data_IF_055591166646
#
_entry.id   IF_055591166646
#
_cell.length_a   1.000
_cell.length_b   1.000
_cell.length_c   1.000
_cell.angle_alpha   90.00
_cell.angle_beta   90.00
_cell.angle_gamma   90.00
#
_symmetry.space_group_name_H-M   'P 1'
#
loop_
_entity.id
_entity.type
_entity.pdbx_description
1 polymer ?
#
# COMPACT_ATOMS: atom_id res chain seq x y z
N UNK A 1 3.88 -21.30 -5.45
CA UNK A 1 4.55 -20.09 -4.20
C UNK A 1 5.18 -19.30 -4.33
N UNK A 2 5.36 -17.91 -4.63
CA UNK A 2 6.18 -16.92 -4.91
C UNK A 2 6.88 -16.04 -4.37
N UNK A 3 7.92 -15.79 -4.21
CA UNK A 3 8.98 -15.39 -3.61
C UNK A 3 8.70 -14.02 -2.97
N UNK A 4 8.51 -13.09 -2.06
CA UNK A 4 8.14 -11.75 -2.17
C UNK A 4 9.95 -10.95 -2.73
N UNK A 5 10.85 -11.73 -1.62
CA UNK A 5 12.11 -10.70 -1.71
C UNK A 5 12.77 -10.44 -3.08
N UNK A 6 12.47 -11.07 -3.88
CA UNK A 6 12.90 -10.95 -5.48
C UNK A 6 12.12 -9.91 -5.90
N UNK A 7 10.99 -10.28 -5.78
CA UNK A 7 9.68 -9.35 -6.31
C UNK A 7 10.23 -7.54 -6.18
N UNK A 8 9.99 -7.22 -5.00
CA UNK A 8 10.55 -6.23 -3.91
C UNK A 8 11.71 -5.60 -4.22
N UNK A 9 12.99 -6.48 -4.64
CA UNK A 9 13.91 -5.91 -4.69
C UNK A 9 13.88 -5.41 -6.08
N UNK A 10 13.58 -6.35 -7.11
CA UNK A 10 13.24 -5.62 -8.18
C UNK A 10 12.08 -4.74 -8.96
N UNK A 11 11.08 -4.50 -7.98
CA UNK A 11 10.25 -3.03 -8.17
C UNK A 11 11.21 -2.00 -7.08
N UNK A 12 11.83 -1.94 -6.22
CA UNK A 12 12.32 -0.87 -5.79
C UNK A 12 13.59 -0.22 -6.21
N UNK A 13 14.59 -1.71 -6.90
CA UNK A 13 16.12 -1.01 -7.52
C UNK A 13 15.70 -0.27 -8.71
N UNK A 14 14.84 -1.07 -9.35
CA UNK A 14 15.03 -1.06 -11.34
C UNK A 14 13.62 -0.35 -11.07
N UNK A 15 12.48 -1.36 -11.15
CA UNK A 15 11.08 -0.48 -11.33
C UNK A 15 10.96 0.96 -11.30
N UNK A 16 10.79 1.19 -9.86
CA UNK A 16 10.49 2.67 -9.87
C UNK A 16 11.77 3.63 -10.40
N UNK A 17 12.98 3.59 -9.92
CA UNK A 17 13.95 4.47 -10.27
C UNK A 17 14.26 4.64 -11.71
N UNK A 18 14.31 3.41 -12.44
CA UNK A 18 14.80 3.15 -13.79
C UNK A 18 13.93 3.52 -14.81
N UNK A 19 12.56 2.85 -14.48
CA UNK A 19 11.66 2.36 -15.30
C UNK A 19 10.48 3.80 -15.32
N UNK A 20 9.82 3.90 -13.84
CA UNK A 20 9.31 5.14 -13.59
C UNK A 20 9.90 6.40 -13.36
N UNK A 21 10.98 6.18 -13.20
CA UNK A 21 11.76 7.73 -12.96
C UNK A 21 11.65 8.47 -11.35
N UNK A 22 11.14 7.50 -11.04
CA UNK A 22 10.96 8.07 -9.15
C UNK A 22 12.29 8.24 -8.48
N UNK A 23 11.93 9.85 -7.53
CA UNK A 23 13.54 9.98 -7.21
C UNK A 23 13.97 9.31 -6.35
N UNK A 24 15.03 9.04 -5.86
CA UNK A 24 15.61 8.04 -5.13
C UNK A 24 15.08 8.98 -3.40
N UNK A 25 14.81 9.81 -2.71
CA UNK A 25 13.61 10.02 -2.01
C UNK A 25 12.26 9.08 -1.75
N UNK A 26 11.67 9.31 -3.09
CA UNK A 26 10.71 8.87 -3.18
C UNK A 26 10.48 7.10 -3.30
N UNK A 27 11.82 6.36 -3.89
CA UNK A 27 12.31 4.93 -3.26
C UNK A 27 12.43 4.57 -2.05
N UNK A 28 13.40 5.61 -1.12
CA UNK A 28 13.08 5.32 0.28
C UNK A 28 11.83 5.55 1.17
N UNK A 29 11.00 6.46 0.40
CA UNK A 29 9.62 6.33 1.16
C UNK A 29 8.80 4.95 1.12
N UNK A 30 8.80 4.68 -0.25
CA UNK A 30 8.20 3.29 -0.39
C UNK A 30 8.93 2.14 0.50
N UNK A 31 10.25 2.31 0.44
CA UNK A 31 11.07 1.34 0.94
C UNK A 31 11.08 1.24 2.45
N UNK A 32 10.54 2.38 3.07
CA UNK A 32 10.36 2.09 4.19
C UNK A 32 8.98 1.86 4.46
N UNK A 33 7.59 2.11 3.98
CA UNK A 33 6.96 1.99 4.38
C UNK A 33 6.46 -0.27 4.11
N UNK A 34 7.24 -0.14 3.20
CA UNK A 34 7.59 -1.67 2.63
C UNK A 34 7.87 -2.50 4.09
N UNK A 35 8.90 -2.28 4.66
CA UNK A 35 9.49 -2.53 5.56
C UNK A 35 8.39 -2.94 6.84
N UNK A 36 8.24 -1.99 6.73
CA UNK A 36 6.74 -1.85 8.05
C UNK A 36 5.86 -2.59 7.71
N UNK A 37 5.29 -3.06 6.54
CA UNK A 37 4.08 -3.88 6.22
C UNK A 37 5.07 -5.35 5.71
N UNK A 38 5.88 -5.59 5.95
CA UNK A 38 7.00 -7.01 6.07
C UNK A 38 6.74 -7.39 7.08
N UNK A 39 7.80 -6.53 8.15
CA UNK A 39 7.79 -6.99 9.45
C UNK A 39 6.46 -7.30 9.88
N UNK A 40 5.09 -6.48 10.05
CA UNK A 40 4.01 -6.59 10.58
C UNK A 40 3.41 -8.11 10.09
N UNK A 41 3.26 -8.22 8.51
CA UNK A 41 3.12 -9.68 7.93
C UNK A 41 4.31 -10.89 8.62
N UNK A 42 5.32 -10.64 8.73
CA UNK A 42 5.98 -11.71 9.47
C UNK A 42 5.64 -12.02 10.34
N UNK A 43 5.32 -11.15 11.71
CA UNK A 43 5.43 -11.01 13.12
C UNK A 43 3.87 -11.66 13.12
N UNK A 44 2.96 -11.25 12.21
CA UNK A 44 1.34 -12.05 12.63
C UNK A 44 1.63 -13.39 12.00
N UNK A 45 2.51 -13.87 10.86
CA UNK A 45 3.03 -15.50 10.55
C UNK A 45 3.50 -15.91 11.38
N UNK A 46 4.09 -15.48 12.38
CA UNK A 46 5.15 -16.62 12.97
C UNK A 46 6.64 -16.59 12.34
N UNK A 47 6.62 -15.73 10.76
CA UNK A 47 7.47 -16.65 10.32
C UNK A 47 8.62 -15.35 10.07
N UNK A 48 9.93 -15.01 9.19
CA UNK A 48 10.52 -13.74 8.92
C UNK A 48 10.32 -13.17 7.91
N UNK A 49 10.64 -12.06 7.71
CA UNK A 49 10.54 -11.17 6.56
C UNK A 49 10.97 -12.05 4.74
N UNK A 50 12.28 -12.26 5.15
CA UNK A 50 13.01 -12.95 4.01
C UNK A 50 12.31 -14.48 3.28
N UNK A 51 11.01 -14.52 4.61
CA UNK A 51 10.50 -16.07 4.19
C UNK A 51 9.03 -16.11 3.66
N UNK A 52 8.46 -14.61 3.40
CA UNK A 52 7.08 -14.37 3.04
C UNK A 52 7.51 -14.31 1.55
N UNK A 53 6.20 -14.93 0.99
CA UNK A 53 5.86 -15.28 0.02
C UNK A 53 5.12 -13.71 -0.40
N UNK A 54 4.24 -13.44 -1.65
CA UNK A 54 3.55 -12.53 -2.65
C UNK A 54 2.09 -12.98 -1.78
N UNK A 55 1.59 -14.30 -1.38
CA UNK A 55 0.43 -14.80 -1.41
C UNK A 55 -0.22 -14.53 -0.02
N UNK A 56 1.28 -13.93 0.53
CA UNK A 56 1.00 -14.17 2.42
C UNK A 56 0.13 -12.38 2.57
N UNK A 57 0.68 -11.64 1.08
CA UNK A 57 0.23 -9.85 1.07
C UNK A 57 -1.17 -10.11 0.80
N UNK A 58 -2.22 -10.73 1.32
CA UNK A 58 -3.94 -10.66 0.72
C UNK A 58 -4.17 -9.61 1.36
N UNK A 59 -5.40 -9.26 0.38
CA UNK A 59 -6.84 -7.70 0.99
C UNK A 59 -6.71 -8.51 2.78
N UNK A 60 -7.01 -9.16 3.19
CA UNK A 60 -7.31 -9.21 4.93
C UNK A 60 -5.86 -8.84 5.65
N UNK A 61 -4.59 -9.12 4.94
CA UNK A 61 -3.20 -8.88 6.01
C UNK A 61 -3.29 -7.48 5.76
N UNK A 62 -3.46 -7.29 4.21
CA UNK A 62 -3.44 -5.53 4.28
C UNK A 62 -3.90 -4.55 4.84
N UNK A 63 -5.31 -4.96 5.18
CA UNK A 63 -6.54 -4.29 5.67
C UNK A 63 -6.31 -4.44 7.50
N UNK A 64 -5.71 -5.57 7.82
CA UNK A 64 -5.08 -5.63 9.32
C UNK A 64 -3.96 -4.57 9.32
N UNK A 65 -2.82 -4.30 8.45
CA UNK A 65 -1.76 -3.48 8.45
C UNK A 65 -2.38 -2.41 8.76
N UNK A 66 -2.77 -1.82 7.43
CA UNK A 66 -3.23 -0.97 7.83
C UNK A 66 -4.27 -0.24 8.89
N UNK A 67 -4.59 -1.17 9.33
CA UNK A 67 -5.20 -0.56 10.99
C UNK A 67 -4.32 -0.73 12.25
N UNK A 68 -3.47 -1.83 12.04
CA UNK A 68 -2.78 -1.67 13.08
C UNK A 68 -1.58 -0.13 12.79
N UNK A 69 -0.92 0.26 11.29
CA UNK A 69 -0.24 1.67 11.83
C UNK A 69 -0.94 3.04 11.96
N UNK A 70 -2.77 2.55 11.89
CA UNK A 70 -3.34 3.81 12.66
C UNK A 70 -3.96 3.66 13.98
N UNK A 71 -4.10 2.74 14.67
CA UNK A 71 -4.25 2.64 15.69
C UNK A 71 -2.52 2.14 16.66
N UNK A 72 -1.77 1.61 15.82
CA UNK A 72 -0.35 1.79 17.17
C UNK A 72 0.57 2.36 16.65
N UNK A 73 0.60 3.08 15.88
CA UNK A 73 1.70 3.94 15.31
C UNK A 73 1.27 5.38 15.17
N UNK A 74 -0.14 5.99 15.28
CA UNK A 74 -1.09 6.87 15.71
C UNK A 74 -1.22 7.63 14.49
N UNK A 75 -0.93 7.33 13.20
CA UNK A 75 -0.50 7.62 11.87
C UNK A 75 -2.26 8.13 11.52
N UNK A 76 -2.29 9.22 10.58
CA UNK A 76 -4.01 9.34 10.68
C UNK A 76 -4.45 8.78 9.02
N UNK A 77 -5.61 8.83 8.36
CA UNK A 77 -6.01 8.51 7.47
C UNK A 77 -5.04 8.63 5.82
N UNK A 78 -4.51 9.82 6.36
CA UNK A 78 -3.37 10.55 5.43
C UNK A 78 -2.91 9.78 4.48
N UNK A 79 -1.59 9.17 6.30
CA UNK A 79 -0.98 8.07 5.91
C UNK A 79 -1.31 6.57 5.40
N UNK A 80 -2.35 6.30 6.27
CA UNK A 80 -2.65 5.11 6.17
C UNK A 80 -2.77 4.91 4.18
N UNK A 81 -3.67 6.19 3.80
CA UNK A 81 -3.78 6.07 2.50
C UNK A 81 -2.65 5.92 1.81
N UNK A 82 -1.80 6.99 1.96
CA UNK A 82 -0.12 6.89 1.04
C UNK A 82 0.41 5.28 1.06
N UNK A 83 0.28 4.62 2.27
CA UNK A 83 1.06 3.42 2.49
C UNK A 83 -0.02 2.67 1.42
N UNK A 84 -1.40 2.55 1.76
CA UNK A 84 -2.20 2.22 0.72
C UNK A 84 -2.07 1.74 -1.05
N UNK A 85 -1.57 3.15 -1.19
CA UNK A 85 -1.31 3.80 -2.65
C UNK A 85 0.14 3.08 -3.02
N UNK A 86 0.71 3.17 -2.41
CA UNK A 86 2.28 2.13 -2.40
C UNK A 86 2.07 1.08 -2.77
N UNK A 87 1.35 0.23 -2.01
CA UNK A 87 0.95 -1.03 -1.90
C UNK A 87 0.28 -1.36 -3.19
N UNK A 88 -0.71 -0.28 -3.75
CA UNK A 88 -1.48 -0.80 -4.97
C UNK A 88 -0.29 -0.50 -6.06
N UNK A 89 0.74 0.10 -6.31
CA UNK A 89 1.37 0.33 -7.14
C UNK A 89 2.29 -0.88 -7.26
N UNK A 90 2.92 -1.30 -6.01
CA UNK A 90 3.42 -2.74 -6.40
C UNK A 90 2.66 -3.59 -6.85
N UNK A 91 1.53 -3.91 -6.53
CA UNK A 91 1.01 -4.79 -6.44
C UNK A 91 0.35 -5.06 -8.13
N UNK A 92 0.58 -4.06 -9.36
CA UNK A 92 0.33 -3.30 -10.39
C UNK A 92 1.72 -4.06 -11.02
N UNK A 93 3.06 -4.05 -10.24
CA UNK A 93 4.16 -4.29 -10.97
C UNK A 93 4.17 -5.66 -11.10
N UNK A 94 3.62 -6.21 -9.33
CA UNK A 94 3.47 -7.87 -9.44
C UNK A 94 2.52 -8.98 -10.73
N UNK A 95 1.41 -8.29 -10.55
CA UNK A 95 0.39 -8.30 -11.57
C UNK A 95 1.19 -9.23 -13.42
N UNK A 96 2.31 -8.15 -13.71
CA UNK A 96 2.86 -8.63 -14.75
C UNK A 96 4.01 -9.69 -14.80
N UNK A 97 4.09 -9.83 -13.63
CA UNK A 97 5.82 -11.00 -12.69
C UNK A 97 4.94 -12.31 -12.80
N UNK A 98 3.83 -12.21 -11.83
CA UNK A 98 3.14 -13.51 -11.98
C UNK A 98 1.67 -13.37 -11.69
N UNK A 99 1.79 -13.65 -13.31
CA UNK A 99 0.05 -13.93 -13.41
C UNK A 99 -1.13 -14.74 -12.58
N UNK A 100 -0.88 -15.78 -12.19
CA UNK A 100 -1.30 -16.52 -11.09
C UNK A 100 -1.89 -15.66 -9.89
N UNK A 101 -1.17 -14.56 -9.75
CA UNK A 101 -1.43 -13.89 -8.39
C UNK A 101 -2.90 -12.64 -8.86
N UNK A 102 -2.96 -13.11 -10.12
CA UNK A 102 -4.22 -11.43 -10.46
C UNK A 102 -5.05 -11.40 -9.77
N UNK A 103 -6.36 -12.60 -9.16
CA UNK A 103 -7.00 -12.69 -8.59
C UNK A 103 -7.09 -11.91 -6.94
N UNK A 104 -5.54 -12.28 -6.48
CA UNK A 104 -5.34 -11.77 -5.02
C UNK A 104 -4.84 -10.34 -5.12
N UNK A 105 -4.45 -10.12 -6.25
CA UNK A 105 -4.21 -8.49 -6.51
C UNK A 105 -5.55 -8.03 -6.80
N UNK A 106 -6.40 -8.08 -7.43
CA UNK A 106 -7.68 -7.48 -7.53
C UNK A 106 -8.16 -7.47 -6.41
N UNK A 107 -8.49 -8.46 -5.73
CA UNK A 107 -8.71 -7.76 -3.95
C UNK A 107 -8.31 -6.88 -2.84
N UNK A 108 -6.86 -7.01 -3.50
CA UNK A 108 -6.02 -5.52 -2.65
C UNK A 108 -6.54 -4.45 -3.80
N UNK A 109 -6.66 -3.95 -5.04
CA UNK A 109 -6.97 -2.79 -5.41
C UNK A 109 -8.34 -2.56 -4.67
N UNK A 110 -9.36 -3.61 -4.71
CA UNK A 110 -10.43 -2.92 -4.41
C UNK A 110 -10.74 -2.06 -3.05
N UNK A 111 -9.43 -2.55 -1.98
CA UNK A 111 -9.35 -1.87 -0.62
C UNK A 111 -9.52 0.00 -1.17
N UNK A 112 -10.55 -0.10 -0.22
CA UNK A 112 -11.02 1.49 -0.71
C UNK A 112 -10.09 2.47 0.73
N UNK A 113 -9.37 4.03 -0.27
CA UNK A 113 -9.45 4.81 0.52
C UNK A 113 -9.79 5.39 1.49
N UNK A 114 -9.26 5.48 2.76
CA UNK A 114 -10.25 5.85 3.56
C UNK A 114 -10.44 7.34 3.44
N UNK A 115 -11.22 7.87 4.16
CA UNK A 115 -12.25 9.49 4.19
C UNK A 115 -11.10 9.95 4.86
N UNK A 116 -10.39 11.18 5.02
CA UNK A 116 -9.91 11.82 5.83
C UNK A 116 -10.26 13.06 5.92
N UNK A 117 -10.23 14.14 6.92
CA UNK A 117 -10.60 15.48 7.08
C UNK A 117 -9.49 16.24 5.86
N UNK A 118 -10.22 16.77 4.72
CA UNK A 118 -9.25 17.87 3.88
C UNK A 118 -9.57 18.95 4.59
N UNK A 119 -8.70 19.55 3.78
CA UNK A 119 -9.07 21.25 4.61
C UNK A 119 -9.71 21.81 3.50
N UNK A 120 -10.22 21.60 2.44
CA UNK A 120 -11.01 21.63 0.92
C UNK A 120 -12.76 20.87 1.81
N UNK A 121 -12.88 20.23 2.60
CA UNK A 121 -13.98 19.85 3.28
C UNK A 121 -14.17 21.01 4.24
N UNK A 122 -13.61 21.33 5.01
CA UNK A 122 -13.53 22.05 6.21
C UNK A 122 -13.77 23.37 5.87
N UNK A 123 -13.73 24.03 5.04
CA UNK A 123 -13.97 25.46 4.21
C UNK A 123 -15.39 25.14 3.05
N UNK A 124 -15.97 24.18 2.98
CA UNK A 124 -17.05 24.28 2.19
C UNK A 124 -18.05 23.91 3.58
N UNK A 125 -19.14 25.37 3.21
CA UNK A 125 -20.45 24.90 4.14
C UNK A 125 -21.44 23.60 3.50
N UNK A 126 -22.43 23.55 4.04
CA UNK A 126 -23.31 22.92 3.09
C UNK A 126 -24.13 23.37 2.06
N UNK A 127 -24.40 25.27 2.50
CA UNK A 127 -25.03 25.36 1.45
C UNK A 127 -24.14 25.60 0.25
N UNK A 128 -22.68 25.84 0.33
CA UNK A 128 -21.50 25.94 -0.35
C UNK A 128 -21.84 24.37 -1.41
N UNK A 129 -21.93 23.30 -0.94
CA UNK A 129 -21.80 21.87 -1.70
C UNK A 129 -23.24 22.02 -2.12
N UNK A 130 -24.11 22.22 -1.48
CA UNK A 130 -25.64 22.47 -2.44
C UNK A 130 -25.24 23.07 -3.81
N UNK A 131 -24.51 24.42 -3.75
CA UNK A 131 -24.62 24.64 -4.55
C UNK A 131 -23.57 24.51 -6.04
N UNK A 132 -22.35 23.46 -5.83
CA UNK A 132 -22.10 22.89 -6.54
C UNK A 132 -22.59 21.43 -7.15
N UNK A 133 -23.59 21.29 -6.11
CA UNK A 133 -24.22 20.10 -7.11
C UNK A 133 -25.35 20.57 -7.76
N UNK A 134 -25.90 21.75 -7.35
CA UNK A 134 -27.35 22.44 -8.23
C UNK A 134 -26.80 23.08 -9.09
#
# INVERSE_FOLDING_TARGET
>A
MTKLAPLITGFLRDYMPRQRGYSPQSCETYAFGFKLLFDFAATRLGTRPSRLMIEDLDAPMIIAFLGHIEQERGNGASTRNLRLASIKTFMRYVEHKVPSALEQIGRVHAIPSKRHDQKLIRHLTMEEVRAILN
#
